data_IF_984397078459
#
_entry.id   IF_984397078459
#
_cell.length_a   1.000
_cell.length_b   1.000
_cell.length_c   1.000
_cell.angle_alpha   90.00
_cell.angle_beta   90.00
_cell.angle_gamma   90.00
#
_symmetry.space_group_name_H-M   'P 1'
#
loop_
_entity.id
_entity.type
_entity.pdbx_description
1 polymer ?
#
# COMPACT_ATOMS: atom_id res chain seq x y z
N UNK A 1 5.14 0.34 14.66
CA UNK A 1 5.25 1.11 13.37
C UNK A 1 4.26 2.08 13.51
N UNK A 2 4.02 2.43 14.04
CA UNK A 2 2.72 4.30 14.47
C UNK A 2 1.54 4.17 13.47
N UNK A 3 2.24 4.21 11.82
CA UNK A 3 1.43 4.27 10.60
C UNK A 3 0.39 2.82 10.54
N UNK A 4 1.04 1.65 10.58
CA UNK A 4 0.64 0.74 9.99
C UNK A 4 -0.79 0.04 11.43
N UNK A 5 -0.17 0.65 12.74
CA UNK A 5 -1.22 0.53 13.57
C UNK A 5 -2.42 1.09 13.88
N UNK A 6 -2.30 2.34 12.87
CA UNK A 6 -3.71 3.31 12.86
C UNK A 6 -4.55 2.76 11.70
N UNK A 7 -4.04 1.81 11.37
CA UNK A 7 -4.62 1.64 9.60
C UNK A 7 -5.08 -0.07 9.89
N UNK A 8 -4.51 -0.62 10.25
CA UNK A 8 -4.27 -2.20 10.75
C UNK A 8 -5.61 -2.96 11.04
N UNK A 9 -6.46 -2.04 12.21
CA UNK A 9 -7.20 -2.52 12.34
C UNK A 9 -9.07 -2.31 11.69
N UNK A 10 -8.91 -1.10 10.92
CA UNK A 10 -10.02 -0.74 10.15
C UNK A 10 -9.67 -1.80 8.70
N UNK A 11 -8.51 -1.65 8.00
CA UNK A 11 -8.52 -2.68 7.17
C UNK A 11 -8.59 -4.42 7.72
N UNK A 12 -8.39 -4.80 8.05
CA UNK A 12 -8.61 -6.24 8.87
C UNK A 12 -9.95 -6.26 9.15
N UNK A 13 -10.70 -5.04 9.81
CA UNK A 13 -12.51 -5.16 9.44
C UNK A 13 -12.88 -5.24 8.36
N UNK A 14 -12.43 -4.76 7.60
CA UNK A 14 -12.83 -4.54 6.15
C UNK A 14 -12.73 -5.84 4.95
N UNK A 15 -11.73 -6.54 5.32
CA UNK A 15 -11.19 -7.55 3.95
C UNK A 15 -10.95 -8.82 4.78
N UNK A 16 -10.42 -8.64 6.04
CA UNK A 16 -10.17 -9.64 7.19
C UNK A 16 -9.20 -10.09 7.62
N UNK A 17 -8.08 -11.02 8.02
CA UNK A 17 -6.65 -10.56 8.64
C UNK A 17 -5.75 -11.77 7.59
N UNK A 18 -6.09 -12.44 7.24
CA UNK A 18 -5.18 -13.20 6.06
C UNK A 18 -5.30 -12.40 4.79
N UNK A 19 -6.38 -11.35 4.38
CA UNK A 19 -6.11 -10.56 3.23
C UNK A 19 -5.40 -9.28 3.81
N UNK A 20 -5.82 -8.74 5.14
CA UNK A 20 -4.43 -7.88 5.08
C UNK A 20 -3.20 -8.14 5.55
N UNK A 21 -2.73 -8.99 5.89
CA UNK A 21 -1.74 -10.03 5.64
C UNK A 21 -1.05 -10.34 4.77
N UNK A 22 -1.77 -10.81 3.31
CA UNK A 22 -1.53 -10.95 1.90
C UNK A 22 -1.30 -9.55 1.36
N UNK A 23 -1.84 -9.12 1.53
CA UNK A 23 -1.56 -7.15 1.01
C UNK A 23 -0.46 -6.60 1.61
N UNK A 24 -0.37 -6.85 2.66
CA UNK A 24 1.16 -6.42 3.55
C UNK A 24 2.26 -6.82 2.94
N UNK A 25 2.18 -8.14 2.74
CA UNK A 25 3.05 -8.89 2.27
C UNK A 25 3.21 -8.70 0.71
N UNK A 26 2.45 -8.67 -0.49
CA UNK A 26 2.41 -8.79 -1.70
C UNK A 26 2.35 -7.48 -2.11
N UNK A 27 2.17 -6.87 -1.33
CA UNK A 27 3.09 -5.23 -1.78
C UNK A 27 3.85 -4.89 -1.04
N UNK A 28 4.33 -5.63 -0.04
CA UNK A 28 6.04 -5.04 -0.14
C UNK A 28 6.73 -5.82 -1.17
N UNK A 29 6.43 -7.09 -1.42
CA UNK A 29 7.51 -7.62 -2.23
C UNK A 29 7.04 -7.00 -3.71
N UNK A 30 5.91 -6.53 -4.29
CA UNK A 30 5.68 -5.48 -5.16
C UNK A 30 6.05 -4.06 -5.18
N UNK A 31 6.11 -3.56 -4.49
CA UNK A 31 6.94 -2.43 -4.14
C UNK A 31 8.56 -2.34 -4.26
N UNK A 32 9.37 -3.95 -3.29
CA UNK A 32 10.70 -4.01 -3.74
C UNK A 32 11.18 -4.61 -5.36
N UNK A 33 10.31 -5.00 -5.75
CA UNK A 33 10.43 -5.00 -7.10
C UNK A 33 10.20 -3.82 -8.16
N UNK A 34 9.42 -2.54 -7.89
CA UNK A 34 9.65 -1.95 -8.81
C UNK A 34 10.53 -0.69 -8.19
N UNK A 35 10.91 -0.84 -6.94
CA UNK A 35 12.40 -0.30 -5.95
C UNK A 35 13.48 -0.84 -7.36
N UNK A 36 13.62 -2.03 -6.83
CA UNK A 36 14.68 -2.77 -7.89
C UNK A 36 14.87 -1.88 -9.57
N UNK A 37 13.70 -2.24 -10.31
CA UNK A 37 14.02 -1.36 -11.48
C UNK A 37 14.26 -0.24 -11.95
N UNK A 38 13.52 0.58 -10.46
CA UNK A 38 14.02 2.18 -10.30
C UNK A 38 15.76 2.30 -10.23
N UNK A 39 16.12 0.61 -9.89
CA UNK A 39 17.79 1.66 -9.03
C UNK A 39 18.39 0.74 -10.10
N UNK A 40 18.00 0.01 -11.12
CA UNK A 40 18.68 -0.90 -12.12
C UNK A 40 18.75 0.45 -12.86
N UNK A 41 17.81 1.11 -13.36
CA UNK A 41 17.49 2.25 -14.77
C UNK A 41 18.79 3.14 -14.11
N UNK A 42 18.59 3.66 -12.67
CA UNK A 42 19.02 4.97 -12.39
C UNK A 42 20.73 4.01 -12.05
N UNK A 43 20.96 3.13 -12.30
CA UNK A 43 22.27 2.53 -11.63
C UNK A 43 22.46 3.36 -10.06
N UNK A 44 21.72 3.03 -9.65
CA UNK A 44 22.02 3.55 -7.82
C UNK A 44 22.08 2.37 -7.14
N UNK A 45 23.15 1.95 -6.47
CA UNK A 45 23.47 1.10 -5.32
C UNK A 45 23.01 1.26 -3.86
N UNK A 46 22.27 2.50 -3.83
CA UNK A 46 21.52 2.65 -2.18
C UNK A 46 20.51 1.54 -2.04
N UNK A 47 20.67 0.69 -0.79
CA UNK A 47 19.86 -0.03 -0.50
C UNK A 47 18.56 -0.02 -0.53
N UNK A 48 17.60 -1.12 -0.80
CA UNK A 48 15.61 -0.04 -0.70
C UNK A 48 15.70 -1.43 0.56
N UNK A 49 15.58 -0.95 1.87
CA UNK A 49 14.94 -1.70 3.08
C UNK A 49 14.14 -1.05 3.96
N UNK A 50 12.96 -2.07 3.76
CA UNK A 50 12.00 -1.10 4.60
C UNK A 50 11.02 -1.81 4.81
N UNK A 51 9.93 -2.13 5.54
CA UNK A 51 8.59 -2.42 5.24
C UNK A 51 7.45 -1.16 5.14
N UNK A 52 8.06 -0.10 4.97
CA UNK A 52 7.27 1.09 4.38
C UNK A 52 6.77 1.12 2.92
N UNK A 53 7.11 -0.08 2.05
CA UNK A 53 6.45 -0.62 0.84
C UNK A 53 5.10 -1.34 1.41
N UNK A 54 5.11 -2.06 2.26
CA UNK A 54 3.89 -2.77 2.51
C UNK A 54 2.75 -1.88 3.50
N UNK A 55 3.11 -1.18 3.90
CA UNK A 55 2.62 0.02 4.72
C UNK A 55 1.68 1.10 3.67
N UNK A 56 2.46 0.99 2.62
CA UNK A 56 1.69 1.96 1.40
C UNK A 56 1.14 1.55 0.93
N UNK A 57 1.14 -0.36 0.71
CA UNK A 57 -0.05 -0.70 -0.13
C UNK A 57 -1.23 -0.61 1.01
N UNK A 58 -0.95 -1.17 2.62
CA UNK A 58 -2.43 -1.05 3.66
C UNK A 58 -2.32 0.41 3.34
N UNK A 59 -2.03 1.64 2.79
CA UNK A 59 -2.67 2.80 2.67
C UNK A 59 -3.18 2.90 1.55
N UNK A 60 -2.89 2.54 0.26
CA UNK A 60 -3.26 2.46 -0.66
C UNK A 60 -4.86 1.98 -0.62
N UNK A 61 -4.75 0.29 -0.31
CA UNK A 61 -5.76 -0.39 0.00
C UNK A 61 -7.02 0.27 0.85
N UNK A 62 -7.22 0.44 2.03
CA UNK A 62 -7.49 1.27 2.95
C UNK A 62 -8.60 2.46 2.10
N UNK A 63 -7.41 3.23 1.44
CA UNK A 63 -8.16 4.23 0.78
C UNK A 63 -9.32 3.94 -0.27
N UNK A 64 -9.03 3.16 -1.01
CA UNK A 64 -9.96 2.48 -1.96
C UNK A 64 -11.29 1.94 -1.16
N UNK A 65 -10.67 0.98 -0.41
CA UNK A 65 -12.05 0.22 0.32
C UNK A 65 -13.13 1.50 1.33
N UNK A 66 -12.41 2.29 1.94
CA UNK A 66 -12.98 3.72 2.66
C UNK A 66 -12.60 4.78 2.32
N UNK A 67 -13.33 5.36 1.35
CA UNK A 67 -12.99 6.36 0.43
C UNK A 67 -13.35 7.96 0.99
N UNK A 68 -14.21 7.40 1.30
CA UNK A 68 -15.15 8.84 2.61
C UNK A 68 -14.43 9.28 4.39
N UNK A 69 -13.49 8.34 4.23
CA UNK A 69 -12.77 8.37 5.49
C UNK A 69 -12.05 9.62 6.01
N UNK A 70 -12.04 10.20 6.86
CA UNK A 70 -11.43 11.51 7.38
C UNK A 70 -10.30 11.22 7.75
N UNK A 71 -9.09 11.41 7.35
CA UNK A 71 -7.88 11.32 7.68
C UNK A 71 -7.09 12.60 8.16
N UNK A 72 -6.42 12.73 8.76
CA UNK A 72 -5.07 13.60 9.67
C UNK A 72 -4.13 13.13 9.49
N UNK A 73 -3.15 14.22 9.29
CA UNK A 73 -1.66 14.18 9.80
C UNK A 73 -1.63 13.81 11.22
N UNK A 74 -1.27 12.76 11.67
CA UNK A 74 -1.03 12.76 13.38
C UNK A 74 0.23 13.62 13.78
N UNK A 75 -0.21 14.05 15.14
CA UNK A 75 0.81 15.33 15.68
C UNK A 75 0.12 16.48 15.30
N UNK A 76 0.25 16.48 14.19
CA UNK A 76 -0.03 18.26 13.51
C UNK A 76 -1.32 18.56 13.68
N UNK A 77 -2.76 17.60 14.03
CA UNK A 77 -3.75 17.85 13.95
C UNK A 77 -3.92 18.59 15.33
N UNK A 78 -3.53 18.10 16.20
CA UNK A 78 -3.07 18.76 17.53
C UNK A 78 -2.96 20.22 17.85
N UNK A 79 -2.47 20.65 17.05
CA UNK A 79 -2.24 22.14 16.89
C UNK A 79 -3.05 23.09 15.91
N UNK A 80 -3.15 22.26 14.46
CA UNK A 80 -3.58 22.73 13.52
C UNK A 80 -5.20 21.56 12.96
N UNK A 81 -6.52 21.89 13.45
CA UNK A 81 -7.36 21.45 12.96
C UNK A 81 -7.10 21.10 11.34
N UNK A 82 -7.15 19.81 11.16
CA UNK A 82 -7.72 19.66 9.40
C UNK A 82 -7.79 18.11 9.10
N UNK A 83 -8.29 17.88 8.29
CA UNK A 83 -8.71 16.27 7.49
C UNK A 83 -9.24 16.70 6.22
N UNK A 84 -8.89 15.09 5.73
CA UNK A 84 -8.92 15.20 4.18
C UNK A 84 -9.91 13.75 4.04
N UNK A 85 -10.22 13.59 3.05
CA UNK A 85 -11.04 12.12 2.49
C UNK A 85 -9.76 11.30 2.44
N UNK A 86 -10.15 10.03 2.46
CA UNK A 86 -8.96 9.12 2.06
C UNK A 86 -8.33 9.07 0.78
N UNK A 87 -9.73 8.76 0.01
CA UNK A 87 -9.57 8.59 -1.39
C UNK A 87 -8.89 10.03 -2.03
N UNK A 88 -8.73 11.72 -1.77
CA UNK A 88 -8.21 12.65 -2.15
C UNK A 88 -6.79 12.28 -1.86
N UNK A 89 -6.44 11.67 -0.10
CA UNK A 89 -4.91 11.92 0.08
C UNK A 89 -4.35 10.51 -0.31
N UNK A 90 -4.56 9.79 -0.39
CA UNK A 90 -4.07 8.70 -1.65
C UNK A 90 -3.39 9.57 -2.87
N UNK A 91 -3.92 10.00 -3.46
CA UNK A 91 -3.40 10.41 -4.69
C UNK A 91 -2.28 11.53 -4.23
N UNK A 92 -3.13 12.17 -3.59
CA UNK A 92 -2.08 13.17 -3.01
C UNK A 92 -0.01 12.85 -2.63
N UNK A 93 -0.53 11.21 -1.52
CA UNK A 93 0.82 10.83 -1.19
C UNK A 93 1.67 10.79 -2.91
N UNK A 94 0.82 9.54 -3.53
CA UNK A 94 1.21 8.95 -4.84
C UNK A 94 1.88 10.29 -5.74
N UNK A 95 1.31 11.67 -5.52
CA UNK A 95 1.77 12.33 -6.40
C UNK A 95 2.82 13.03 -5.88
N UNK A 96 3.37 13.23 -4.73
CA UNK A 96 4.42 13.49 -3.71
C UNK A 96 5.32 12.43 -4.03
N UNK A 97 5.07 11.31 -3.82
CA UNK A 97 6.16 9.97 -4.15
C UNK A 97 6.54 9.73 -5.44
N UNK A 98 5.70 10.32 -6.57
CA UNK A 98 6.04 9.95 -8.20
C UNK A 98 7.22 11.92 -8.49
N UNK A 99 6.19 12.69 -7.65
CA UNK A 99 7.53 13.63 -7.79
C UNK A 99 9.11 13.71 -7.25
N UNK A 100 8.83 12.98 -6.05
CA UNK A 100 10.41 12.46 -5.34
C UNK A 100 11.25 11.41 -6.24
N UNK A 101 9.96 10.72 -7.20
CA UNK A 101 11.06 10.02 -8.01
C UNK A 101 11.73 10.13 -8.88
N UNK A 102 10.97 11.30 -9.29
CA UNK A 102 11.61 12.23 -10.47
C UNK A 102 12.51 13.08 -10.30
N UNK A 103 12.07 14.05 -9.32
CA UNK A 103 13.26 15.19 -9.13
C UNK A 103 14.28 14.63 -7.64
N UNK A 104 13.92 13.89 -6.72
CA UNK A 104 14.39 13.85 -5.62
C UNK A 104 15.34 12.58 -5.51
N UNK A 105 14.84 11.59 -6.25
CA UNK A 105 15.57 10.39 -6.28
C UNK A 105 17.16 9.85 -6.15
N UNK A 106 17.98 11.28 -6.41
CA UNK A 106 19.40 10.92 -5.89
C UNK A 106 19.34 11.86 -4.78
N UNK A 107 19.24 12.33 -4.45
CA UNK A 107 19.24 13.25 -2.91
C UNK A 107 18.28 12.99 -1.56
N UNK A 108 17.32 12.18 -1.94
CA UNK A 108 16.01 11.27 -1.15
C UNK A 108 17.01 10.39 -0.48
N UNK A 109 17.00 10.04 0.87
CA UNK A 109 17.25 8.70 1.55
C UNK A 109 15.69 8.10 1.56
N UNK A 110 14.84 8.71 0.83
CA UNK A 110 13.64 7.58 0.72
C UNK A 110 13.17 7.09 -0.46
N UNK A 111 13.25 5.54 -0.52
CA UNK A 111 12.67 4.98 -1.87
C UNK A 111 11.11 5.33 -2.39
N UNK A 112 11.06 6.40 -3.22
CA UNK A 112 9.97 6.82 -3.59
C UNK A 112 9.65 5.82 -4.65
N UNK A 113 10.41 5.08 -5.50
CA UNK A 113 9.95 4.30 -6.34
C UNK A 113 9.19 3.30 -6.00
N UNK A 114 9.33 2.36 -4.61
CA UNK A 114 8.78 1.69 -3.55
C UNK A 114 7.75 2.11 -2.82
N UNK A 115 7.52 3.15 -2.50
CA UNK A 115 6.57 3.92 -1.62
C UNK A 115 5.64 4.31 -2.68
N UNK A 116 5.70 4.77 -3.96
CA UNK A 116 4.78 4.47 -5.27
C UNK A 116 4.12 2.78 -5.28
N UNK A 117 4.62 2.45 -6.05
CA UNK A 117 4.41 1.01 -6.61
C UNK A 117 3.66 0.11 -5.27
N UNK A 118 3.89 0.44 -3.80
CA UNK A 118 3.15 -0.05 -2.57
C UNK A 118 1.55 0.74 -2.44
N UNK A 119 1.74 2.11 -2.82
CA UNK A 119 0.63 2.43 -3.05
C UNK A 119 -0.48 1.86 -4.22
N UNK A 120 -0.05 2.41 -5.58
CA UNK A 120 -0.49 1.83 -6.56
C UNK A 120 -0.78 0.51 -6.02
N UNK A 121 -0.08 -0.97 -5.85
CA UNK A 121 -0.69 -1.94 -5.59
C UNK A 121 -1.72 -2.41 -4.68
N UNK A 122 -1.67 -1.41 -3.33
CA UNK A 122 -2.95 -1.07 -2.69
C UNK A 122 -3.93 -0.26 -3.19
N UNK A 123 -4.19 0.37 -3.59
CA UNK A 123 -5.17 1.34 -4.45
C UNK A 123 -5.77 -0.45 -5.59
N UNK A 124 -5.05 -0.88 -6.54
CA UNK A 124 -5.47 -1.80 -7.09
C UNK A 124 -6.43 -2.35 -6.45
N UNK A 125 -5.74 -3.50 -5.38
CA UNK A 125 -6.43 -4.16 -4.54
C UNK A 125 -8.04 -3.80 -3.61
N UNK A 126 -7.63 -2.54 -3.26
CA UNK A 126 -8.86 -2.07 -2.45
C UNK A 126 -9.57 -1.71 -3.73
N UNK A 127 -10.18 -1.09 -5.32
CA UNK A 127 -10.85 -1.20 -6.03
C UNK A 127 -11.46 -2.19 -6.49
N UNK A 128 -10.40 -3.34 -7.21
CA UNK A 128 -10.74 -4.31 -8.10
C UNK A 128 -10.19 -6.15 -7.40
N UNK A 129 -9.31 -6.32 -6.35
CA UNK A 129 -8.40 -6.97 -6.04
C UNK A 129 -10.04 -8.00 -4.77
N UNK A 130 -10.00 -7.34 -4.20
CA UNK A 130 -10.97 -7.99 -2.98
C UNK A 130 -11.77 -9.22 -3.54
N UNK A 131 -13.11 -7.97 -4.43
CA UNK A 131 -13.85 -8.74 -5.72
C UNK A 131 -13.38 -9.78 -6.66
N UNK A 132 -11.90 -9.80 -7.43
CA UNK A 132 -11.82 -10.56 -7.85
C UNK A 132 -11.25 -11.38 -7.52
N UNK A 133 -10.85 -11.70 -5.99
CA UNK A 133 -9.91 -12.80 -4.88
C UNK A 133 -11.38 -13.83 -4.74
N UNK A 134 -12.34 -12.85 -4.17
CA UNK A 134 -13.67 -13.59 -3.97
C UNK A 134 -14.07 -14.52 -5.30
N UNK A 135 -14.03 -14.03 -6.30
CA UNK A 135 -14.65 -15.03 -6.99
C UNK A 135 -14.03 -16.03 -7.98
N UNK A 136 -12.78 -16.05 -7.27
CA UNK A 136 -11.61 -17.19 -7.37
C UNK A 136 -11.50 -18.15 -6.14
N UNK A 137 -11.84 -17.19 -5.40
CA UNK A 137 -11.57 -18.30 -4.11
C UNK A 137 -11.98 -19.75 -3.50
N UNK A 138 -13.31 -19.63 -4.38
CA UNK A 138 -14.62 -20.61 -4.53
C UNK A 138 -14.08 -21.59 -5.26
N UNK A 139 -13.66 -21.37 -6.88
CA UNK A 139 -12.58 -22.63 -7.50
C UNK A 139 -11.55 -22.91 -6.77
N UNK A 140 -10.59 -22.54 -6.16
CA UNK A 140 -9.37 -22.49 -5.53
C UNK A 140 -9.92 -23.61 -4.02
N UNK A 141 -10.97 -23.40 -3.43
CA UNK A 141 -11.43 -24.44 -2.19
C UNK A 141 -11.78 -25.47 -2.78
N UNK A 142 -12.63 -25.50 -3.69
CA UNK A 142 -13.48 -27.20 -4.40
C UNK A 142 -11.82 -27.66 -5.18
N UNK A 143 -11.14 -26.84 -5.47
CA UNK A 143 -9.54 -27.97 -6.26
C UNK A 143 -8.74 -28.09 -4.91
N UNK A 144 -8.82 -27.39 -3.66
CA UNK A 144 -8.67 -28.01 -2.32
C UNK A 144 -8.83 -29.07 -1.82
N UNK A 145 -10.56 -29.16 -1.78
CA UNK A 145 -11.42 -30.17 -1.36
C UNK A 145 -10.74 -31.63 -2.17
N UNK A 146 -11.09 -31.27 -3.68
CA UNK A 146 -11.01 -32.79 -4.12
C UNK A 146 -9.46 -33.79 -4.47
N UNK A 147 -8.35 -32.62 -3.66
CA UNK A 147 -7.01 -33.32 -3.22
C UNK A 147 -6.92 -33.55 -2.28
N UNK A 148 -7.70 -32.85 -0.97
CA UNK A 148 -7.23 -33.44 0.08
C UNK A 148 -8.22 -34.68 0.59
N UNK A 149 -9.32 -35.08 0.28
CA UNK A 149 -10.32 -36.39 0.15
C UNK A 149 -10.11 -36.79 -0.84
#
# INVERSE_FOLDING_TARGET
MYVLHSFASSVMSLVGVEDFFSVFIAGGIFSSYISLINKLLRRSTFPSLGASGGICAIIGAFSMLQPNARLCVPFIVDFIPHSFQASSAVWIILSIEIFGLIFLSRRSALDHAAHAGGLIFGMLYGSTGVESIWKRHRAVLSWWKNIRD
#
